data_IF_290820884428
#
_entry.id   IF_290820884428
#
_cell.length_a   1.000
_cell.length_b   1.000
_cell.length_c   1.000
_cell.angle_alpha   90.00
_cell.angle_beta   90.00
_cell.angle_gamma   90.00
#
_symmetry.space_group_name_H-M   'P 1'
#
loop_
_entity.id
_entity.type
_entity.pdbx_description
1 polymer ?
#
# COMPACT_ATOMS: atom_id res chain seq x y z
N UNK A 1 1.73 12.00 4.87
CA UNK A 1 3.11 11.96 5.81
C UNK A 1 2.36 11.54 7.47
N UNK A 2 1.45 12.54 7.84
CA UNK A 2 0.78 11.79 9.95
C UNK A 2 0.44 10.87 9.93
N UNK A 3 0.02 9.74 9.24
CA UNK A 3 -0.62 7.99 9.18
C UNK A 3 0.70 7.40 9.22
N UNK A 4 1.64 7.89 8.03
CA UNK A 4 3.19 7.18 7.69
C UNK A 4 3.68 7.66 9.04
N UNK A 5 4.11 8.67 10.09
CA UNK A 5 5.21 8.81 10.54
C UNK A 5 4.12 8.21 11.83
N UNK A 6 2.88 8.10 11.77
CA UNK A 6 1.65 7.55 13.34
C UNK A 6 2.14 6.19 13.58
N UNK A 7 2.07 5.42 12.12
CA UNK A 7 2.43 3.55 11.97
C UNK A 7 3.90 3.45 12.60
N UNK A 8 5.06 4.56 12.17
CA UNK A 8 6.53 4.37 12.64
C UNK A 8 6.60 4.66 13.54
N UNK A 9 5.94 5.57 14.39
CA UNK A 9 5.98 5.68 15.67
C UNK A 9 5.65 4.84 17.20
N UNK A 10 5.38 3.93 16.13
CA UNK A 10 4.23 2.49 16.77
C UNK A 10 5.16 1.39 16.48
N UNK A 11 5.95 1.71 16.24
CA UNK A 11 7.31 0.38 15.85
C UNK A 11 7.08 -0.76 14.84
N UNK A 12 5.99 -0.15 13.98
CA UNK A 12 5.67 -0.86 13.04
C UNK A 12 6.91 -0.82 11.48
N UNK A 13 6.94 -2.68 11.05
CA UNK A 13 8.11 -1.62 9.78
C UNK A 13 7.17 -1.26 8.77
N UNK A 14 8.28 -0.76 8.30
CA UNK A 14 8.03 0.49 6.91
C UNK A 14 9.02 0.57 6.02
N UNK A 15 9.02 0.37 4.44
CA UNK A 15 9.89 0.40 3.40
C UNK A 15 9.36 1.54 2.46
N UNK A 16 10.76 2.03 2.26
CA UNK A 16 10.57 3.80 1.42
C UNK A 16 11.42 3.31 0.13
N UNK A 17 10.46 3.36 -0.59
CA UNK A 17 10.63 3.59 -1.99
C UNK A 17 11.01 5.22 -2.47
N UNK A 18 11.87 5.21 -3.33
CA UNK A 18 12.68 6.31 -3.58
C UNK A 18 13.21 6.35 -5.02
N UNK A 19 11.82 7.28 -5.57
CA UNK A 19 12.07 7.13 -6.79
C UNK A 19 13.85 6.93 -7.82
N UNK A 20 13.85 8.28 -7.37
CA UNK A 20 15.32 7.92 -7.64
C UNK A 20 16.34 7.02 -7.99
N UNK A 21 15.96 6.28 -6.65
CA UNK A 21 17.38 4.63 -6.65
C UNK A 21 16.41 3.84 -7.39
N UNK A 22 15.17 3.74 -8.07
CA UNK A 22 14.69 3.41 -8.45
C UNK A 22 14.94 3.07 -9.64
N UNK A 23 14.75 4.09 -10.62
CA UNK A 23 15.13 4.49 -11.90
C UNK A 23 16.84 4.18 -12.43
N UNK A 24 17.48 4.77 -11.21
CA UNK A 24 18.97 4.91 -11.17
C UNK A 24 19.23 3.06 -11.18
N UNK A 25 18.13 2.15 -10.70
CA UNK A 25 18.27 1.02 -10.33
C UNK A 25 19.01 0.47 -8.87
N UNK A 26 19.55 1.38 -8.19
CA UNK A 26 19.83 0.97 -7.06
C UNK A 26 19.19 0.65 -6.33
N UNK A 27 17.85 0.78 -6.54
CA UNK A 27 16.38 -0.07 -5.14
C UNK A 27 15.50 -0.48 -5.99
N UNK A 28 15.58 -1.74 -6.04
CA UNK A 28 14.98 -3.01 -7.03
C UNK A 28 13.59 -3.65 -6.05
N UNK A 29 12.53 -3.87 -6.83
CA UNK A 29 11.54 -4.66 -6.63
C UNK A 29 11.37 -6.02 -5.89
N UNK A 30 12.49 -6.25 -5.76
CA UNK A 30 13.06 -7.54 -4.90
C UNK A 30 14.09 -6.97 -3.40
N UNK A 31 14.27 -6.07 -3.48
CA UNK A 31 14.76 -5.54 -2.36
C UNK A 31 13.53 -5.54 -1.81
N UNK A 32 12.22 -4.51 -1.80
CA UNK A 32 11.42 -4.16 -1.56
C UNK A 32 10.76 -5.32 -1.06
N UNK A 33 10.29 -6.33 -1.76
CA UNK A 33 9.85 -7.76 -1.48
C UNK A 33 10.51 -8.46 -0.49
N UNK A 34 11.25 -8.39 -1.08
CA UNK A 34 12.52 -9.27 0.71
C UNK A 34 12.41 -8.49 2.04
N UNK A 35 12.39 -7.16 2.11
CA UNK A 35 11.86 -6.93 3.51
C UNK A 35 10.39 -7.17 3.79
N UNK A 36 9.59 -7.10 2.76
CA UNK A 36 7.90 -7.62 3.04
C UNK A 36 8.12 -9.41 3.20
N UNK A 37 9.00 -10.18 3.26
CA UNK A 37 8.69 -10.96 3.33
C UNK A 37 9.73 -11.72 4.52
N UNK A 38 10.27 -10.41 5.08
CA UNK A 38 11.11 -11.12 6.23
C UNK A 38 10.43 -10.48 7.65
N UNK A 39 9.47 -9.32 7.40
CA UNK A 39 8.72 -8.84 8.17
C UNK A 39 7.33 -9.33 8.40
N UNK A 40 6.71 -9.94 7.69
CA UNK A 40 5.41 -10.91 7.25
C UNK A 40 5.79 -12.20 7.96
N UNK A 41 6.49 -13.06 7.91
CA UNK A 41 6.93 -14.27 8.18
C UNK A 41 7.31 -14.11 9.45
N UNK A 42 7.79 -12.99 10.14
CA UNK A 42 7.36 -12.75 11.95
C UNK A 42 5.98 -12.49 12.67
N UNK A 43 5.12 -12.06 11.37
CA UNK A 43 3.56 -11.91 11.79
C UNK A 43 3.37 -10.41 11.71
N UNK A 44 3.68 -9.35 11.18
CA UNK A 44 3.55 -7.69 11.29
C UNK A 44 3.00 -7.79 9.81
N UNK A 45 2.66 -6.34 9.65
CA UNK A 45 1.90 -5.63 8.65
C UNK A 45 3.27 -4.78 8.00
N UNK A 46 3.46 -4.65 7.05
CA UNK A 46 4.58 -4.03 6.27
C UNK A 46 4.16 -2.72 5.63
N UNK A 47 4.41 -1.69 6.11
CA UNK A 47 3.91 -0.44 5.26
C UNK A 47 5.00 0.08 3.78
N UNK A 48 4.63 -0.27 2.94
CA UNK A 48 5.44 0.65 2.03
C UNK A 48 4.99 1.69 1.20
N UNK A 49 6.10 2.64 1.10
CA UNK A 49 5.22 3.82 1.11
C UNK A 49 6.40 5.04 0.19
N UNK A 50 5.60 5.96 -0.53
CA UNK A 50 6.93 6.90 -1.73
C UNK A 50 6.69 8.21 -1.11
N UNK A 51 5.53 8.65 0.12
CA UNK A 51 5.58 10.18 0.27
C UNK A 51 6.48 10.37 1.10
N UNK A 52 6.93 12.18 0.79
CA UNK A 52 7.83 13.00 0.81
C UNK A 52 7.48 14.27 0.94
N UNK A 53 8.57 14.69 1.71
CA UNK A 53 8.33 16.28 1.90
C UNK A 53 7.98 16.96 0.53
N UNK A 54 7.23 18.59 0.21
CA UNK A 54 6.64 19.28 -0.59
C UNK A 54 8.42 19.00 -1.57
N UNK A 55 9.51 19.10 -0.97
CA UNK A 55 10.39 20.23 -1.41
C UNK A 55 11.08 18.99 -2.12
N UNK A 56 11.34 17.50 -1.27
CA UNK A 56 11.39 16.09 -2.27
C UNK A 56 10.65 15.75 -3.24
N UNK A 57 9.56 15.71 -3.17
CA UNK A 57 8.27 15.91 -4.83
C UNK A 57 8.86 16.95 -5.75
N UNK A 58 9.08 17.74 -5.48
CA UNK A 58 9.93 18.93 -6.17
C UNK A 58 11.25 18.43 -6.95
N UNK A 59 11.61 17.68 -6.52
CA UNK A 59 13.08 17.10 -6.21
C UNK A 59 13.16 15.86 -7.61
N UNK A 60 12.01 14.91 -7.20
CA UNK A 60 11.61 13.54 -7.62
C UNK A 60 11.29 14.16 -9.05
N UNK A 61 10.18 14.88 -9.53
CA UNK A 61 9.25 15.87 -10.36
C UNK A 61 10.40 16.37 -11.02
N UNK A 62 11.69 16.69 -11.16
CA UNK A 62 12.81 17.37 -12.29
C UNK A 62 13.04 16.47 -12.63
N UNK A 63 13.17 15.01 -11.82
CA UNK A 63 13.71 13.64 -12.99
C UNK A 63 12.68 13.45 -13.88
N UNK A 64 11.90 14.04 -14.61
CA UNK A 64 10.28 13.56 -15.20
C UNK A 64 9.11 13.06 -14.42
N UNK A 65 8.24 14.00 -14.50
CA UNK A 65 6.92 13.73 -13.31
C UNK A 65 6.73 12.36 -13.94
N UNK A 66 6.28 12.44 -14.90
CA UNK A 66 5.77 11.00 -16.35
C UNK A 66 5.97 9.76 -14.82
N UNK A 67 7.97 9.65 -15.16
CA UNK A 67 8.56 8.76 -15.02
C UNK A 67 8.77 8.45 -13.83
N UNK A 68 8.88 9.31 -12.99
CA UNK A 68 8.35 8.99 -11.38
C UNK A 68 7.02 8.82 -11.08
N UNK A 69 6.04 8.90 -11.60
CA UNK A 69 4.76 8.54 -11.84
C UNK A 69 4.34 7.04 -11.88
N UNK A 70 4.97 7.08 -13.04
CA UNK A 70 4.99 5.23 -14.02
C UNK A 70 5.34 4.81 -13.03
N UNK A 71 6.87 4.90 -12.50
CA UNK A 71 7.72 4.24 -11.37
C UNK A 71 7.12 3.46 -10.16
N UNK A 72 6.34 4.60 -9.86
CA UNK A 72 5.83 4.18 -8.47
C UNK A 72 4.31 3.26 -8.07
N UNK A 73 3.44 3.92 -9.35
CA UNK A 73 3.01 3.04 -9.69
C UNK A 73 2.92 1.35 -10.08
N UNK A 74 3.54 1.46 -10.84
CA UNK A 74 4.46 0.06 -11.17
C UNK A 74 4.61 -0.69 -9.99
N UNK A 75 5.62 0.44 -9.28
CA UNK A 75 6.24 -0.82 -7.92
C UNK A 75 5.18 -0.75 -7.27
N UNK A 76 4.04 -0.50 -6.93
CA UNK A 76 3.18 -0.77 -5.76
C UNK A 76 2.09 -1.58 -6.48
N UNK A 77 1.75 -1.38 -7.75
CA UNK A 77 0.43 -2.48 -8.21
C UNK A 77 1.48 -3.94 -8.47
N UNK A 78 2.53 -3.72 -8.31
CA UNK A 78 3.48 -5.23 -8.36
C UNK A 78 3.71 -5.99 -7.28
N UNK A 79 3.81 -5.07 -6.36
CA UNK A 79 3.99 -5.76 -5.09
C UNK A 79 2.69 -6.32 -4.09
N UNK A 80 1.77 -5.21 -4.75
CA UNK A 80 -0.13 -5.64 -4.31
C UNK A 80 0.04 -6.68 -4.98
N UNK A 81 0.20 -7.17 -6.39
CA UNK A 81 -0.34 -8.17 -6.91
C UNK A 81 0.90 -9.35 -6.21
N UNK A 82 2.05 -9.38 -6.18
CA UNK A 82 2.95 -10.48 -5.47
C UNK A 82 2.08 -10.91 -4.30
N UNK A 83 1.60 -10.14 -3.74
CA UNK A 83 1.36 -10.44 -1.93
C UNK A 83 0.26 -11.57 -2.34
N UNK A 84 -0.66 -10.98 -2.96
CA UNK A 84 -2.07 -11.63 -3.01
C UNK A 84 -1.80 -13.25 -3.97
N UNK A 85 -0.57 -12.92 -4.69
CA UNK A 85 -0.37 -14.41 -5.48
C UNK A 85 0.44 -15.00 -4.15
N UNK A 86 1.04 -14.02 -3.42
CA UNK A 86 1.79 -15.39 -2.33
C UNK A 86 0.76 -15.48 -0.59
N UNK A 87 -0.41 -15.30 -1.19
CA UNK A 87 -1.05 -15.65 0.14
C UNK A 87 -1.52 -14.59 0.64
N UNK A 88 -0.94 -13.45 0.66
CA UNK A 88 -1.60 -12.11 1.44
C UNK A 88 -2.73 -11.83 1.46
N UNK A 89 -3.61 -11.62 2.33
CA UNK A 89 -5.23 -11.27 2.49
C UNK A 89 -5.63 -10.71 2.24
N UNK A 90 -4.98 -9.36 3.01
CA UNK A 90 -5.44 -7.99 3.30
C UNK A 90 -4.07 -7.12 2.49
N UNK A 91 -4.86 -6.24 2.16
CA UNK A 91 -4.70 -4.98 0.74
C UNK A 91 -4.57 -4.13 1.34
N UNK A 92 -3.92 -3.07 2.20
CA UNK A 92 -4.66 -1.52 1.83
C UNK A 92 -3.35 -0.72 1.26
N UNK A 93 -4.54 -0.05 0.32
CA UNK A 93 -4.21 1.06 -0.33
C UNK A 93 -4.18 2.70 0.15
N UNK A 94 -3.53 3.22 0.05
CA UNK A 94 -3.57 4.92 0.02
C UNK A 94 -2.81 6.12 -0.79
N UNK A 95 -3.92 6.66 -1.65
CA UNK A 95 -3.51 7.76 -3.07
C UNK A 95 -4.56 7.31 -3.96
N UNK A 96 -5.29 8.04 -4.43
CA UNK A 96 -6.28 8.06 -5.56
C UNK A 96 -5.40 7.44 -6.65
N UNK A 97 -4.04 7.42 -7.29
CA UNK A 97 -3.21 7.08 -8.14
C UNK A 97 -3.02 5.32 -8.27
N UNK A 98 -2.53 5.57 -6.66
CA UNK A 98 -1.96 4.07 -6.25
C UNK A 98 -2.71 3.02 -6.30
N UNK A 99 -4.20 3.52 -5.72
CA UNK A 99 -5.31 2.57 -5.51
C UNK A 99 -6.09 2.30 -6.83
N UNK A 100 -5.88 3.03 -7.97
CA UNK A 100 -6.17 2.86 -9.55
C UNK A 100 -5.20 1.80 -9.70
N UNK A 101 -3.94 1.83 -9.87
CA UNK A 101 -3.20 1.15 -10.49
C UNK A 101 -3.00 -0.12 -9.77
N UNK A 102 -3.13 -0.73 -8.50
CA UNK A 102 -3.35 -1.82 -7.63
C UNK A 102 -4.48 -2.55 -8.00
N UNK A 103 -5.85 -1.62 -8.44
CA UNK A 103 -7.06 -2.19 -8.40
C UNK A 103 -7.25 -2.62 -9.97
N UNK A 104 -6.55 -2.01 -10.85
CA UNK A 104 -6.25 -2.23 -12.04
C UNK A 104 -5.23 -3.82 -12.70
N UNK A 105 -4.07 -3.92 -11.41
CA UNK A 105 -3.31 -4.78 -11.69
C UNK A 105 -3.88 -5.70 -10.96
N UNK A 106 -4.67 -6.08 -10.06
CA UNK A 106 -5.33 -7.11 -9.33
C UNK A 106 -6.53 -7.81 -10.15
N UNK A 107 -6.66 -6.86 -10.95
CA UNK A 107 -7.81 -7.46 -12.08
C UNK A 107 -9.16 -8.15 -11.37
N UNK A 108 -9.54 -7.83 -10.25
CA UNK A 108 -11.02 -8.27 -9.83
C UNK A 108 -12.39 -7.43 -10.62
N UNK A 109 -13.16 -8.05 -10.69
CA UNK A 109 -14.60 -7.69 -11.86
C UNK A 109 -15.50 -6.72 -10.76
N UNK A 110 -15.53 -7.38 -9.28
CA UNK A 110 -16.53 -7.31 -8.89
C UNK A 110 -16.00 -7.56 -6.87
N UNK A 111 -16.84 -6.91 -6.25
CA UNK A 111 -16.46 -6.36 -4.76
C UNK A 111 -18.03 -6.26 -4.11
N UNK A 112 -17.97 -7.20 -3.15
CA UNK A 112 -19.22 -7.22 -1.85
C UNK A 112 -18.46 -6.08 -1.02
N UNK A 113 -19.20 -4.53 -0.81
CA UNK A 113 -19.09 -3.84 0.29
C UNK A 113 -19.40 -3.70 1.52
N UNK A 114 -17.69 -3.97 2.74
CA UNK A 114 -18.37 -4.20 3.72
C UNK A 114 -18.30 -3.28 4.59
N UNK A 115 -17.61 -3.55 5.72
CA UNK A 115 -17.88 -2.31 7.21
C UNK A 115 -17.07 -1.23 6.92
N UNK A 116 -17.26 -0.08 7.03
CA UNK A 116 -16.25 0.92 6.60
C UNK A 116 -15.06 1.40 8.02
N UNK A 117 -13.74 1.87 7.69
CA UNK A 117 -13.11 1.56 8.15
C UNK A 117 -12.56 3.00 8.27
N UNK A 118 -13.23 4.15 7.71
CA UNK A 118 -13.08 5.50 7.73
C UNK A 118 -14.66 6.04 6.75
N UNK A 119 -14.85 7.03 6.87
CA UNK A 119 -16.07 7.55 6.41
C UNK A 119 -15.41 7.62 4.78
N UNK A 120 -16.65 6.91 4.22
CA UNK A 120 -16.23 6.72 2.44
C UNK A 120 -15.12 5.93 2.44
N UNK A 121 -14.42 5.41 3.52
CA UNK A 121 -13.56 3.78 2.57
C UNK A 121 -13.64 2.45 3.59
N UNK A 122 -14.75 2.09 2.44
CA UNK A 122 -14.81 0.50 3.01
C UNK A 122 -14.03 -0.55 3.09
N UNK A 123 -14.71 -1.87 3.44
CA UNK A 123 -13.44 -2.60 3.01
C UNK A 123 -14.23 -3.68 1.80
N UNK A 124 -13.54 -3.91 1.05
CA UNK A 124 -14.19 -4.56 -0.07
C UNK A 124 -13.43 -6.27 -0.45
N UNK A 125 -14.33 -7.22 -0.77
CA UNK A 125 -14.05 -8.10 -0.17
C UNK A 125 -14.22 -8.82 -2.10
N UNK A 126 -13.02 -9.01 -2.92
CA UNK A 126 -13.40 -9.53 -4.39
C UNK A 126 -14.35 -10.86 -4.17
N UNK A 127 -15.20 -10.38 -5.29
CA UNK A 127 -16.79 -11.83 -5.33
C UNK A 127 -15.71 -13.18 -5.75
N UNK A 128 -14.59 -13.10 -6.29
CA UNK A 128 -14.11 -14.23 -6.71
C UNK A 128 -13.30 -14.83 -5.55
N UNK A 129 -13.17 -14.05 -4.92
CA UNK A 129 -11.76 -14.01 -3.67
C UNK A 129 -11.91 -13.46 -2.40
N UNK A 130 -13.16 -14.13 -1.78
CA UNK A 130 -13.95 -13.61 -0.15
C UNK A 130 -12.58 -14.16 0.80
N UNK A 131 -11.61 -14.84 0.55
CA UNK A 131 -10.68 -14.24 1.46
C UNK A 131 -9.25 -13.27 1.04
N UNK A 132 -9.86 -12.34 1.18
CA UNK A 132 -8.99 -11.24 0.44
C UNK A 132 -9.86 -9.97 1.33
N UNK A 133 -9.68 -8.87 1.51
CA UNK A 133 -9.68 -7.91 2.29
C UNK A 133 -9.01 -6.69 1.38
N UNK A 134 -9.51 -6.05 1.09
CA UNK A 134 -8.99 -4.67 -0.03
C UNK A 134 -9.82 -3.45 0.34
N UNK A 135 -8.38 -2.78 1.33
CA UNK A 135 -8.78 -1.40 1.70
C UNK A 135 -8.33 -0.11 0.69
N UNK A 136 -9.38 0.42 -0.09
CA UNK A 136 -8.52 1.69 -1.03
C UNK A 136 -8.70 3.04 -0.24
N UNK A 137 -7.81 3.55 0.00
CA UNK A 137 -8.06 4.92 0.68
C UNK A 137 -7.49 5.87 -0.31
N UNK A 138 -8.59 7.21 -0.99
CA UNK A 138 -8.02 8.07 -1.75
C UNK A 138 -7.52 9.24 -0.30
N UNK A 139 -6.27 10.12 -0.77
CA UNK A 139 -6.08 11.29 -0.16
C UNK A 139 -5.77 11.40 1.33
N UNK A 140 -6.59 12.60 1.88
CA UNK A 140 -6.49 12.50 3.58
C UNK A 140 -7.41 11.58 4.19
N UNK A 141 -8.33 10.85 3.53
CA UNK A 141 -9.01 10.40 4.08
C UNK A 141 -8.99 9.40 5.62
N UNK A 142 -9.85 9.34 6.68
CA UNK A 142 -8.68 9.08 8.33
C UNK A 142 -8.25 9.72 8.69
N UNK A 143 -8.07 9.16 10.26
CA UNK A 143 -7.37 9.67 11.61
C UNK A 143 -6.05 9.11 11.04
N UNK A 144 -5.30 9.70 12.46
CA UNK A 144 -3.42 9.13 11.50
C UNK A 144 -3.46 7.98 12.00
N UNK A 145 -4.14 7.15 12.76
CA UNK A 145 -4.50 6.12 13.42
C UNK A 145 -4.82 4.91 12.13
N UNK A 146 -5.26 5.39 11.19
CA UNK A 146 -5.91 4.77 10.10
C UNK A 146 -5.44 3.58 9.84
N UNK A 147 -4.26 2.99 9.91
CA UNK A 147 -3.21 2.03 9.13
C UNK A 147 -3.43 1.04 10.30
N UNK A 148 -3.40 1.53 11.75
CA UNK A 148 -3.72 0.47 12.58
C UNK A 148 -5.15 -0.18 13.27
N UNK A 149 -6.05 1.09 12.40
CA UNK A 149 -7.32 0.59 13.00
C UNK A 149 -7.76 -0.38 11.50
N UNK A 150 -7.09 0.08 10.69
CA UNK A 150 -7.90 -0.87 9.26
C UNK A 150 -7.26 -2.29 9.23
N UNK A 151 -5.99 -2.44 10.00
CA UNK A 151 -5.08 -3.97 10.42
C UNK A 151 -6.08 -4.73 11.49
N UNK A 152 -6.41 -4.01 12.26
CA UNK A 152 -7.40 -4.09 13.54
C UNK A 152 -8.76 -4.78 13.27
N UNK A 153 -9.45 -3.94 12.40
CA UNK A 153 -11.04 -4.62 11.69
C UNK A 153 -10.80 -5.54 11.21
N UNK A 154 -9.77 -5.76 10.64
CA UNK A 154 -9.70 -6.74 9.45
C UNK A 154 -8.88 -7.90 10.01
N UNK A 155 -8.58 -7.98 11.06
CA UNK A 155 -7.63 -9.05 11.55
C UNK A 155 -8.75 -10.48 12.08
N UNK A 156 -10.14 -9.80 12.17
CA UNK A 156 -11.48 -10.32 12.93
C UNK A 156 -11.58 -11.90 12.03
N UNK A 157 -11.00 -11.79 11.37
CA UNK A 157 -11.68 -12.78 10.20
C UNK A 157 -10.44 -14.37 10.40
N UNK A 158 -9.59 -14.22 11.48
CA UNK A 158 -8.82 -15.53 11.47
C UNK A 158 -10.15 -16.15 13.41
N UNK A 159 -11.35 -17.10 12.58
CA UNK A 159 -11.53 -17.47 13.53
C UNK A 159 -11.61 -19.04 12.80
#
# INVERSE_FOLDING_TARGET
LAQIARYQSDGHPCYKLNPKDMLDGRQTLDDAWKFIESHTAAGESVLVYSSDTPEKVKEFQALGKEAVAECLEHATAWLAKKAVESGYTRIITAGGETSGAVTKKLGFSSYWIGESVAPGVPIMVPSGRPDIRLILKSGNFGQEDFFNHAISITDGGRK
#
